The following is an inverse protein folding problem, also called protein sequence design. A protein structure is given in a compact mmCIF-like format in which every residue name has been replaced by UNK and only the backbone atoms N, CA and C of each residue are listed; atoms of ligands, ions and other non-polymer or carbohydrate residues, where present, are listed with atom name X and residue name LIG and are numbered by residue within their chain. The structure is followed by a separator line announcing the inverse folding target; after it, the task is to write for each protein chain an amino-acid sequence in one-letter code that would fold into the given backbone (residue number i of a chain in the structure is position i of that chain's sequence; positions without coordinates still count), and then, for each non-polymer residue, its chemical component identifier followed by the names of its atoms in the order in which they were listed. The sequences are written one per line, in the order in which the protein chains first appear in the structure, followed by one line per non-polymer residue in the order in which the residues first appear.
data_IF_925366081108
#
_entry.id   IF_925366081108
#
_cell.length_a   1.000
_cell.length_b   1.000
_cell.length_c   1.000
_cell.angle_alpha   90.00
_cell.angle_beta   90.00
_cell.angle_gamma   90.00
#
_symmetry.space_group_name_H-M   'P 1'
#
loop_
_entity.id
_entity.type
_entity.pdbx_description
1 polymer ?
#
# COMPACT_ATOMS: atom_id res chain seq x y z
N UNK A 1 -14.81 13.31 6.14
CA UNK A 1 -14.55 14.20 6.48
C UNK A 1 -14.55 15.01 5.28
N UNK A 2 -15.63 16.60 5.19
CA UNK A 2 -14.91 17.44 4.50
C UNK A 2 -13.69 18.43 3.79
N UNK A 3 -13.02 18.42 3.27
CA UNK A 3 -11.73 19.61 2.72
C UNK A 3 -12.34 20.84 2.21
N UNK A 4 -11.55 21.91 2.90
CA UNK A 4 -11.70 23.24 2.60
C UNK A 4 -10.90 24.10 2.05
N UNK A 5 -10.85 24.94 1.04
CA UNK A 5 -9.79 25.99 0.58
C UNK A 5 -9.76 26.84 1.75
N UNK A 6 -8.48 27.54 2.12
CA UNK A 6 -8.95 29.04 3.07
C UNK A 6 -8.51 30.14 1.72
N UNK A 7 -8.81 31.01 1.71
CA UNK A 7 -8.65 32.17 0.75
C UNK A 7 -8.88 33.62 1.44
N UNK A 8 -8.49 34.46 1.12
CA UNK A 8 -8.49 35.82 1.97
C UNK A 8 -9.77 35.64 3.22
N UNK A 9 -8.84 34.68 4.11
CA UNK A 9 -9.55 34.46 5.25
C UNK A 9 -11.07 33.77 5.30
N UNK A 10 -11.38 33.49 4.47
CA UNK A 10 -12.42 32.71 3.76
C UNK A 10 -12.50 31.31 3.65
N UNK A 11 -13.48 30.60 4.12
CA UNK A 11 -13.36 28.68 3.87
C UNK A 11 -14.08 28.41 2.71
N UNK A 12 -13.91 27.73 1.84
CA UNK A 12 -15.09 27.66 1.14
C UNK A 12 -14.56 25.74 1.13
N UNK A 13 -15.82 25.37 0.67
CA UNK A 13 -16.16 23.47 0.71
C UNK A 13 -15.49 23.00 -0.84
N UNK A 14 -14.46 22.14 -0.42
CA UNK A 14 -13.85 21.80 -2.08
C UNK A 14 -15.11 20.65 -2.54
N UNK A 15 -15.60 20.66 -3.43
CA UNK A 15 -16.56 19.92 -4.00
C UNK A 15 -15.82 18.45 -4.37
N UNK A 16 -16.30 17.43 -3.99
CA UNK A 16 -16.46 15.78 -4.16
C UNK A 16 -16.31 15.76 -5.64
N UNK A 17 -15.43 14.79 -6.25
CA UNK A 17 -15.78 14.17 -7.38
C UNK A 17 -15.62 12.74 -7.36
N UNK A 18 -15.36 12.44 -8.74
CA UNK A 18 -15.04 10.75 -8.72
C UNK A 18 -14.01 10.58 -10.00
N UNK A 19 -12.90 9.63 -9.55
CA UNK A 19 -12.43 9.40 -10.95
C UNK A 19 -12.93 9.08 -12.77
N UNK A 20 -13.78 8.68 -12.40
CA UNK A 20 -14.28 8.47 -13.59
C UNK A 20 -15.15 9.31 -14.20
N UNK A 21 -15.57 11.06 -13.50
CA UNK A 21 -15.59 12.13 -13.61
C UNK A 21 -14.35 13.15 -14.44
N UNK A 22 -13.72 12.68 -13.24
CA UNK A 22 -12.32 13.71 -13.68
C UNK A 22 -11.38 12.92 -15.59
N UNK A 23 -12.20 11.92 -15.01
CA UNK A 23 -11.18 10.61 -16.35
C UNK A 23 -10.13 10.21 -15.95
N UNK A 24 -9.68 10.23 -15.22
CA UNK A 24 -8.27 9.70 -14.50
C UNK A 24 -8.67 7.86 -14.24
N UNK A 25 -7.14 7.27 -15.20
CA UNK A 25 -7.58 6.04 -15.39
C UNK A 25 -7.03 5.08 -14.09
N UNK A 26 -7.18 4.01 -13.88
CA UNK A 26 -6.34 3.52 -12.31
C UNK A 26 -4.90 3.35 -12.61
N UNK A 27 -5.15 2.55 -14.21
CA UNK A 27 -3.55 2.13 -14.27
C UNK A 27 -2.42 2.80 -15.12
N UNK A 28 -3.23 4.16 -15.67
CA UNK A 28 -2.37 4.95 -16.18
C UNK A 28 -2.20 6.52 -15.92
N UNK A 29 -2.98 6.62 -14.71
CA UNK A 29 -3.19 8.01 -14.02
C UNK A 29 -2.75 8.03 -12.28
N UNK A 30 -3.44 7.17 -11.55
CA UNK A 30 -3.76 7.13 -10.53
C UNK A 30 -2.51 6.05 -10.02
N UNK A 31 -2.28 5.06 -10.43
CA UNK A 31 -1.13 3.78 -9.89
C UNK A 31 -0.40 4.57 -10.67
N UNK A 32 0.48 5.45 -11.84
CA UNK A 32 1.78 6.33 -12.11
C UNK A 32 2.35 7.28 -11.08
N UNK A 33 0.29 8.10 -10.58
CA UNK A 33 1.05 8.64 -9.50
C UNK A 33 1.06 8.50 -8.32
N UNK A 34 0.33 7.02 -7.80
CA UNK A 34 0.71 6.90 -6.40
C UNK A 34 2.23 6.37 -6.03
N UNK A 35 2.53 5.33 -7.41
CA UNK A 35 4.04 4.84 -7.26
C UNK A 35 4.96 5.67 -7.64
N UNK A 36 4.85 7.21 -7.52
CA UNK A 36 5.90 8.33 -7.25
C UNK A 36 5.94 8.44 -6.02
N UNK A 37 4.53 8.60 -5.22
CA UNK A 37 4.35 9.02 -3.79
C UNK A 37 3.92 8.11 -3.09
N UNK A 38 4.60 6.95 -2.67
CA UNK A 38 3.73 5.58 -2.37
C UNK A 38 3.65 5.95 -0.78
N UNK A 39 4.11 6.99 -0.04
CA UNK A 39 3.90 6.75 0.87
C UNK A 39 2.29 7.68 1.47
N UNK A 40 1.72 8.15 0.16
CA UNK A 40 0.36 8.70 0.98
C UNK A 40 -0.61 7.45 0.97
N UNK A 41 -0.20 6.25 0.07
CA UNK A 41 -0.79 4.81 0.69
C UNK A 41 -0.19 4.00 1.57
N UNK A 42 0.92 3.78 1.34
CA UNK A 42 1.79 3.01 2.20
C UNK A 42 2.71 3.40 2.51
N UNK A 43 2.82 4.27 3.53
CA UNK A 43 4.16 4.69 4.73
C UNK A 43 5.12 3.84 4.38
N UNK A 44 6.76 4.03 4.19
CA UNK A 44 7.72 3.31 4.74
C UNK A 44 7.82 2.47 3.96
N UNK A 45 7.40 2.35 2.51
CA UNK A 45 7.45 1.19 1.21
C UNK A 45 8.24 1.81 0.37
N UNK A 46 8.85 0.97 -0.17
CA UNK A 46 9.66 0.75 -1.64
C UNK A 46 8.57 -0.02 -2.99
N UNK A 47 8.68 0.58 -3.94
CA UNK A 47 8.07 -0.01 -4.97
C UNK A 47 8.99 -0.45 -5.38
N UNK A 48 8.76 -2.15 -5.99
CA UNK A 48 9.96 -3.31 -6.58
C UNK A 48 9.33 -3.56 -7.80
N UNK A 49 8.50 -3.59 -8.25
CA UNK A 49 7.24 -3.86 -9.30
C UNK A 49 6.39 -3.05 -9.54
N UNK A 50 5.82 -2.84 -10.83
CA UNK A 50 4.46 -2.89 -10.85
C UNK A 50 3.89 -3.98 -11.86
N UNK A 51 2.62 -4.22 -12.35
CA UNK A 51 1.79 -5.22 -12.65
C UNK A 51 2.77 -6.57 -12.48
N UNK A 52 2.92 -6.54 -11.42
CA UNK A 52 3.40 -8.11 -11.23
C UNK A 52 2.78 -9.31 -11.70
N UNK A 53 3.48 -10.16 -12.43
CA UNK A 53 3.05 -11.08 -12.96
C UNK A 53 4.25 -12.29 -13.52
N UNK A 54 4.34 -13.17 -12.23
CA UNK A 54 5.07 -13.95 -12.32
C UNK A 54 4.76 -15.53 -12.21
N UNK A 55 3.46 -16.26 -12.53
CA UNK A 55 3.12 -16.92 -12.49
C UNK A 55 2.79 -17.74 -14.15
N UNK A 56 2.64 -18.90 -14.27
CA UNK A 56 3.03 -19.71 -15.64
C UNK A 56 1.47 -19.67 -16.25
N UNK A 57 0.45 -19.60 -15.80
CA UNK A 57 -0.70 -20.04 -16.35
C UNK A 57 -2.25 -18.71 -15.85
N UNK A 58 -1.79 -17.62 -15.58
CA UNK A 58 -2.42 -16.71 -14.95
C UNK A 58 -2.43 -15.21 -15.56
N UNK A 59 -3.26 -14.56 -16.18
CA UNK A 59 -3.54 -13.16 -16.43
C UNK A 59 -3.47 -12.04 -15.45
N UNK A 60 -3.67 -12.26 -14.08
CA UNK A 60 -3.58 -11.68 -12.91
C UNK A 60 -2.41 -11.05 -12.62
N UNK A 61 -2.45 -9.97 -12.05
CA UNK A 61 -1.37 -8.94 -11.52
C UNK A 61 -1.28 -8.52 -10.39
N UNK A 62 -0.20 -8.09 -9.33
CA UNK A 62 -0.53 -7.25 -8.10
C UNK A 62 -0.22 -6.31 -9.04
N UNK A 63 -1.08 -4.91 -8.76
CA UNK A 63 -1.10 -3.58 -9.47
C UNK A 63 0.47 -2.85 -8.81
N UNK A 64 0.99 -3.37 -7.75
CA UNK A 64 2.31 -2.62 -6.75
C UNK A 64 2.46 -3.25 -5.80
N UNK A 65 3.80 -4.07 -6.05
CA UNK A 65 4.94 -4.68 -5.07
C UNK A 65 5.56 -4.00 -4.71
N UNK A 66 5.68 -3.81 -3.44
CA UNK A 66 6.65 -3.02 -2.37
C UNK A 66 7.03 -3.48 -1.60
N UNK A 67 8.05 -3.32 -0.92
CA UNK A 67 9.06 -3.71 0.73
C UNK A 67 8.75 -3.06 1.69
N UNK A 68 8.49 -3.10 2.63
CA UNK A 68 8.53 -2.27 3.57
C UNK A 68 10.09 -2.18 4.97
N UNK A 69 9.99 -1.23 5.96
CA UNK A 69 11.22 -1.11 6.37
C UNK A 69 11.92 -2.90 7.51
N UNK A 70 10.78 -3.27 7.43
CA UNK A 70 11.22 -4.63 8.08
C UNK A 70 11.40 -5.59 6.78
N UNK A 71 11.36 -5.44 5.53
CA UNK A 71 11.95 -6.34 4.64
C UNK A 71 10.83 -7.28 4.02
N UNK A 72 9.44 -6.80 5.08
CA UNK A 72 8.24 -7.69 4.48
C UNK A 72 7.73 -7.23 2.69
N UNK A 73 7.56 -7.89 2.23
CA UNK A 73 6.53 -7.83 1.08
C UNK A 73 5.53 -7.28 1.11
N UNK A 74 5.08 -5.95 0.34
CA UNK A 74 3.72 -5.75 0.40
C UNK A 74 3.30 -5.38 -0.74
N UNK A 75 1.66 -6.35 -0.99
CA UNK A 75 1.01 -6.23 -2.00
C UNK A 75 -0.02 -5.05 -1.85
N UNK A 76 0.04 -4.20 -2.71
CA UNK A 76 -0.75 -2.75 -3.05
C UNK A 76 -1.72 -2.84 -4.38
N UNK A 77 -3.06 -2.82 -3.98
CA UNK A 77 -4.09 -3.07 -4.18
C UNK A 77 -4.99 -1.63 -4.96
N UNK A 78 -5.10 -1.19 -6.47
CA UNK A 78 -5.85 -0.11 -6.63
C UNK A 78 -7.16 0.01 -7.46
N UNK A 79 -8.22 0.75 -6.68
CA UNK A 79 -9.59 0.67 -7.46
C UNK A 79 -10.00 1.84 -7.77
N UNK A 80 -10.35 2.48 -8.51
CA UNK A 80 -10.94 3.54 -9.25
C UNK A 80 -12.67 3.82 -8.58
N UNK A 81 -13.31 2.71 -8.06
CA UNK A 81 -14.17 2.55 -7.62
C UNK A 81 -14.64 2.56 -6.23
N UNK A 82 -16.16 2.59 -6.06
CA UNK A 82 -16.60 3.00 -4.47
C UNK A 82 -16.81 2.02 -3.74
N UNK A 83 -16.84 1.07 -4.63
CA UNK A 83 -17.04 -0.86 -3.99
C UNK A 83 -15.88 -1.29 -3.24
N UNK A 84 -14.69 -1.22 -4.11
CA UNK A 84 -13.60 -1.86 -3.88
C UNK A 84 -13.91 -3.47 -4.40
N UNK A 85 -14.58 -4.01 -5.14
CA UNK A 85 -15.55 -5.53 -5.06
C UNK A 85 -13.83 -6.21 -5.41
N UNK A 86 -14.09 -7.52 -4.15
CA UNK A 86 -12.94 -8.28 -4.02
C UNK A 86 -11.94 -7.98 -3.97
N UNK A 87 -11.23 -6.95 -3.53
CA UNK A 87 -9.99 -6.93 -3.48
C UNK A 87 -9.28 -7.49 -2.69
N UNK A 88 -10.13 -7.27 -1.56
CA UNK A 88 -9.73 -8.17 -0.32
C UNK A 88 -9.15 -9.28 -0.54
N UNK A 89 -9.89 -10.13 -1.43
CA UNK A 89 -10.04 -11.87 -2.08
C UNK A 89 -8.78 -11.76 -3.23
N UNK A 90 -9.00 -10.77 -3.87
CA UNK A 90 -7.59 -10.60 -4.71
C UNK A 90 -5.90 -10.40 -3.94
N UNK A 91 -6.16 -9.66 -3.27
CA UNK A 91 -4.53 -9.06 -2.76
C UNK A 91 -4.19 -10.48 -1.79
N UNK A 92 -5.34 -11.26 -1.23
CA UNK A 92 -4.81 -12.00 -0.44
C UNK A 92 -4.56 -13.55 -1.03
N UNK A 93 -4.95 -13.56 -2.16
CA UNK A 93 -4.48 -14.84 -3.07
C UNK A 93 -3.50 -14.49 -3.47
N UNK A 94 -2.78 -13.28 -3.45
CA UNK A 94 -1.54 -12.75 -4.68
C UNK A 94 -0.80 -12.61 -2.93
N UNK A 95 -0.95 -12.51 -2.09
CA UNK A 95 -0.03 -12.20 -0.75
C UNK A 95 0.40 -14.37 -0.57
N UNK A 96 -0.48 -14.93 -0.70
CA UNK A 96 -0.19 -16.44 -0.66
C UNK A 96 0.28 -16.95 -2.01
N UNK A 97 0.75 -16.24 -3.05
CA UNK A 97 1.54 -16.30 -4.22
C UNK A 97 2.75 -16.18 -4.17
N UNK A 98 3.03 -15.07 -3.20
CA UNK A 98 4.34 -14.41 -3.40
C UNK A 98 5.01 -14.24 -2.01
N UNK A 99 4.32 -15.47 -0.97
CA UNK A 99 4.25 -15.99 0.26
C UNK A 99 5.91 -16.84 0.55
N UNK A 100 6.57 -17.34 -0.74
CA UNK A 100 7.88 -17.87 -0.73
C UNK A 100 9.12 -17.21 -1.83
N UNK A 101 8.79 -16.28 -2.11
CA UNK A 101 10.00 -15.51 -2.86
C UNK A 101 10.77 -14.67 -1.57
N UNK A 102 11.51 -15.64 -2.34
CA UNK A 102 13.20 -15.05 -1.46
C UNK A 102 13.59 -13.53 -1.88
N UNK A 103 14.58 -13.16 -0.76
CA UNK A 103 15.45 -11.55 -1.28
C UNK A 103 15.96 -11.58 -2.20
N UNK A 104 16.92 -12.52 -3.03
CA UNK A 104 17.61 -12.66 -4.50
C UNK A 104 16.18 -12.62 -5.59
N UNK A 105 15.02 -13.07 -5.30
CA UNK A 105 13.91 -13.00 -6.46
C UNK A 105 13.20 -11.44 -6.45
N UNK A 106 13.39 -11.04 -5.24
CA UNK A 106 13.12 -9.23 -4.95
C UNK A 106 13.89 -8.87 -5.76
N UNK A 107 15.43 -8.88 -5.47
CA UNK A 107 16.04 -7.83 -5.98
C UNK A 107 16.36 -8.18 -8.00
N UNK A 108 15.96 -9.73 -8.06
CA UNK A 108 15.78 -9.54 -9.78
C UNK A 108 14.65 -8.69 -9.66
N UNK A 109 13.63 -8.58 -9.57
CA UNK A 109 12.42 -8.02 -10.08
C UNK A 109 12.43 -6.51 -10.07
N UNK A 110 13.14 -5.89 -8.87
CA UNK A 110 13.59 -4.65 -8.85
C UNK A 110 14.48 -4.34 -9.67
N UNK A 111 15.36 -5.11 -10.03
CA UNK A 111 16.51 -4.57 -11.11
C UNK A 111 15.68 -4.42 -11.93
N UNK A 112 14.56 -5.41 -12.61
CA UNK A 112 14.08 -5.25 -13.60
C UNK A 112 12.93 -3.93 -13.60
N UNK A 113 12.68 -3.65 -12.78
CA UNK A 113 11.72 -2.48 -12.57
C UNK A 113 12.51 -1.15 -12.76
N UNK A 114 13.98 -1.37 -12.03
CA UNK A 114 14.77 0.19 -12.32
C UNK A 114 14.94 0.24 -14.06
N UNK A 115 15.47 -0.94 -14.05
CA UNK A 115 16.27 -0.61 -15.84
C UNK A 115 14.82 -0.03 -17.02
N UNK A 116 14.06 -0.89 -16.84
CA UNK A 116 12.41 -0.41 -17.38
C UNK A 116 11.94 1.15 -16.87
N UNK A 117 12.51 1.55 -16.00
CA UNK A 117 12.55 3.24 -15.69
C UNK A 117 13.82 3.97 -15.95
N UNK A 118 14.50 3.37 -16.20
CA UNK A 118 15.64 4.35 -16.68
C UNK A 118 16.41 4.48 -15.22
N UNK A 119 16.70 3.74 -14.29
CA UNK A 119 17.41 4.21 -13.60
C UNK A 119 18.45 3.04 -13.59
N UNK A 120 19.68 3.63 -13.54
CA UNK A 120 21.29 2.87 -13.38
C UNK A 120 21.49 2.74 -12.23
N UNK A 121 21.25 2.28 -11.54
CA UNK A 121 21.27 1.75 -9.52
C UNK A 121 21.26 0.12 -9.56
N UNK A 122 22.11 -0.36 -8.62
CA UNK A 122 21.73 -1.73 -8.35
C UNK A 122 20.94 -1.69 -7.18
N UNK A 123 19.84 -2.20 -7.76
CA UNK A 123 18.70 -3.11 -6.89
C UNK A 123 19.21 -3.71 -5.69
N UNK A 124 19.97 -4.78 -4.98
CA UNK A 124 20.44 -5.25 -4.01
C UNK A 124 21.18 -3.88 -3.11
N UNK A 125 21.73 -3.31 -3.40
CA UNK A 125 22.42 -2.37 -2.57
C UNK A 125 21.15 -1.38 -2.20
N UNK A 126 20.19 -1.09 -2.79
CA UNK A 126 18.73 -0.03 -2.39
C UNK A 126 18.24 -0.67 -1.34
N UNK A 127 17.80 -2.05 -2.17
CA UNK A 127 17.01 -2.34 -1.04
C UNK A 127 17.81 -2.80 0.14
N UNK A 128 18.69 -3.41 0.52
CA UNK A 128 19.95 -3.23 1.88
C UNK A 128 19.44 -2.38 2.60
N UNK A 129 20.02 -0.52 1.50
CA UNK A 129 19.89 0.32 2.19
C UNK A 129 18.53 0.63 2.59
N UNK A 130 17.41 0.56 2.05
CA UNK A 130 16.51 0.55 2.64
C UNK A 130 15.96 0.44 3.24
N UNK A 131 16.48 -0.88 3.59
CA UNK A 131 15.97 -1.72 5.14
C UNK A 131 16.88 -1.59 6.11
N UNK A 132 17.72 -1.30 6.08
CA UNK A 132 18.94 -0.93 6.55
C UNK A 132 19.19 -2.25 7.55
N UNK A 133 19.52 -3.42 6.77
CA UNK A 133 20.14 -4.44 7.26
C UNK A 133 20.97 -5.42 6.29
N UNK A 134 22.19 -5.55 7.01
CA UNK A 134 22.81 -6.76 6.18
C UNK A 134 22.39 -7.99 5.58
N UNK A 135 23.06 -8.70 4.57
CA UNK A 135 22.54 -9.31 3.83
C UNK A 135 22.82 -10.77 4.49
N UNK A 136 23.38 -10.86 5.79
CA UNK A 136 23.53 -11.78 7.19
C UNK A 136 22.00 -12.16 7.74
N UNK A 137 21.40 -10.65 7.80
CA UNK A 137 20.25 -10.31 8.56
C UNK A 137 18.95 -10.38 7.89
N UNK A 138 18.81 -11.00 6.68
CA UNK A 138 17.98 -11.12 6.10
C UNK A 138 16.96 -12.53 5.93
N UNK A 139 17.67 -13.33 7.34
CA UNK A 139 16.78 -14.65 7.60
C UNK A 139 15.37 -14.60 7.68
N UNK A 140 14.42 -13.58 8.74
CA UNK A 140 13.36 -13.04 8.40
C UNK A 140 12.70 -12.33 7.10
N UNK A 141 13.73 -12.06 6.24
CA UNK A 141 13.20 -11.98 4.76
C UNK A 141 11.29 -12.47 4.73
N UNK A 142 10.42 -11.17 4.49
CA UNK A 142 9.29 -12.05 3.84
C UNK A 142 8.25 -12.73 4.72
N UNK A 143 8.96 -12.84 6.00
CA UNK A 143 8.29 -13.39 7.16
C UNK A 143 7.14 -13.67 7.49
N UNK A 144 6.29 -12.22 6.61
CA UNK A 144 5.07 -11.67 7.44
C UNK A 144 4.84 -10.91 5.85
N UNK A 145 3.73 -10.66 5.37
CA UNK A 145 3.14 -10.26 4.07
C UNK A 145 2.02 -8.86 4.27
N UNK A 146 2.45 -7.97 4.24
CA UNK A 146 1.48 -6.73 4.13
C UNK A 146 0.29 -6.49 2.97
N UNK A 147 -0.67 -6.00 3.35
CA UNK A 147 -1.37 -5.87 2.43
C UNK A 147 -2.40 -4.33 2.35
N UNK A 148 -2.34 -4.19 1.15
CA UNK A 148 -2.52 -1.98 1.43
C UNK A 148 -3.50 -2.20 0.30
N UNK A 149 -5.25 -1.95 0.45
CA UNK A 149 -6.04 -1.84 -0.49
C UNK A 149 -6.76 -0.37 -0.20
N UNK A 150 -6.05 0.56 -1.95
CA UNK A 150 -6.45 2.12 -1.86
C UNK A 150 -7.38 1.85 -2.94
N UNK A 151 -9.11 3.01 -2.37
CA UNK A 151 -9.97 2.55 -3.17
C UNK A 151 -10.74 4.14 -3.29
N UNK A 152 -11.94 3.96 -4.02
CA UNK A 152 -12.45 5.27 -4.11
C UNK A 152 -13.09 5.41 -2.79
N UNK A 153 -13.95 4.12 -2.53
CA UNK A 153 -14.29 3.64 -1.33
C UNK A 153 -14.62 2.46 -0.80
N UNK A 154 -15.33 1.99 0.04
CA UNK A 154 -15.32 0.73 0.40
C UNK A 154 -16.58 0.11 0.56
N UNK A 155 -17.21 -0.94 0.52
CA UNK A 155 -18.44 -2.00 0.81
C UNK A 155 -18.39 -2.01 2.48
N UNK A 156 -19.36 -2.42 3.35
CA UNK A 156 -19.64 -2.60 4.74
C UNK A 156 -18.99 -4.10 4.28
N UNK A 157 -18.91 -4.88 3.22
CA UNK A 157 -18.86 -6.32 3.42
C UNK A 157 -17.13 -6.43 3.26
N UNK A 158 -16.80 -6.13 2.28
CA UNK A 158 -15.11 -5.45 2.49
C UNK A 158 -14.72 -5.36 3.76
N UNK A 159 -14.72 -3.81 4.32
CA UNK A 159 -14.39 -3.49 5.31
C UNK A 159 -14.48 -4.65 6.60
N UNK A 160 -16.01 -5.08 7.05
CA UNK A 160 -15.75 -6.35 7.90
C UNK A 160 -14.92 -7.18 7.77
N UNK A 161 -14.79 -8.05 6.04
CA UNK A 161 -13.72 -9.09 5.95
C UNK A 161 -11.99 -8.52 6.61
N UNK A 162 -11.71 -6.85 6.13
CA UNK A 162 -10.45 -6.52 6.57
C UNK A 162 -10.36 -6.52 7.90
N UNK A 163 -11.23 -5.60 8.72
CA UNK A 163 -11.24 -6.12 10.13
C UNK A 163 -10.60 -7.68 10.98
N UNK A 164 -11.82 -8.39 10.28
CA UNK A 164 -12.10 -10.12 10.99
C UNK A 164 -10.61 -10.74 10.24
N UNK A 165 -9.92 -10.30 8.96
CA UNK A 165 -8.29 -10.81 9.27
C UNK A 165 -7.56 -10.07 9.92
N UNK A 166 -7.89 -8.56 10.52
CA UNK A 166 -7.05 -7.94 11.53
C UNK A 166 -6.69 -8.51 12.47
N UNK A 167 -8.04 -9.08 12.84
CA UNK A 167 -8.07 -9.70 14.10
C UNK A 167 -7.40 -11.02 14.27
N UNK A 168 -7.10 -11.95 12.98
CA UNK A 168 -6.56 -13.03 12.66
C UNK A 168 -5.39 -12.63 12.53
N UNK A 169 -4.30 -11.68 12.77
CA UNK A 169 -2.71 -11.57 12.47
C UNK A 169 -2.70 -10.91 11.20
N UNK A 170 -3.57 -11.23 9.95
CA UNK A 170 -2.92 -10.39 8.72
C UNK A 170 -3.34 -8.98 8.70
N UNK A 171 -1.33 -8.47 8.46
CA UNK A 171 -1.90 -7.07 7.83
C UNK A 171 -2.48 -5.98 6.89
N UNK A 172 -3.78 -6.15 6.63
CA UNK A 172 -4.18 -5.62 5.93
C UNK A 172 -4.61 -4.00 6.33
N UNK A 173 -4.58 -3.22 5.51
CA UNK A 173 -4.77 -1.57 6.10
C UNK A 173 -5.36 -1.46 4.73
N UNK A 174 -6.56 -0.50 4.61
CA UNK A 174 -7.54 -0.06 3.64
C UNK A 174 -7.47 1.48 3.67
N UNK A 175 -6.76 2.45 2.46
CA UNK A 175 -6.63 3.70 2.39
C UNK A 175 -7.76 4.23 1.44
N UNK A 176 -8.65 4.88 2.22
CA UNK A 176 -9.88 5.95 0.96
C UNK A 176 -9.17 6.61 0.30
N UNK A 177 -8.90 6.99 -0.96
CA UNK A 177 -8.78 7.89 -1.73
C UNK A 177 -10.05 8.82 -2.49
N UNK A 178 -10.29 9.68 -1.86
CA UNK A 178 -10.85 10.79 -2.19
C UNK A 178 -10.77 12.01 -3.31
N UNK A 179 -11.06 12.35 -4.53
CA UNK A 179 -10.86 13.12 -5.27
C UNK A 179 -11.91 14.38 -5.36
N UNK A 180 -11.25 15.52 -5.16
CA UNK A 180 -11.86 16.71 -4.98
C UNK A 180 -11.47 17.35 -6.46
N UNK A 181 -12.54 18.10 -6.82
CA UNK A 181 -12.16 19.32 -7.93
C UNK A 181 -12.29 20.96 -7.34
N UNK A 182 -10.87 21.25 -7.73
CA UNK A 182 -10.45 22.72 -6.99
C UNK A 182 -10.35 23.24 -8.41
N UNK A 183 -10.82 24.95 -8.69
CA UNK A 183 -10.08 25.58 -9.51
C UNK A 183 -9.41 24.78 -10.96
N UNK A 184 -10.40 23.31 -11.48
CA UNK A 184 -10.09 23.16 -12.35
C UNK A 184 -8.68 22.01 -11.92
N UNK A 185 -7.77 22.06 -11.42
CA UNK A 185 -6.90 20.77 -10.80
C UNK A 185 -7.62 19.99 -9.81
N UNK A 186 -7.03 18.64 -10.06
CA UNK A 186 -7.68 17.27 -9.05
C UNK A 186 -6.83 17.04 -8.12
N UNK A 187 -7.35 17.38 -6.66
CA UNK A 187 -6.63 17.20 -5.26
C UNK A 187 -6.97 15.75 -5.36
N UNK A 188 -6.35 15.01 -4.41
CA UNK A 188 -6.85 13.77 -4.15
C UNK A 188 -6.75 13.83 -2.52
N UNK A 189 -7.44 13.42 -1.70
CA UNK A 189 -7.15 13.08 0.32
C UNK A 189 -7.37 11.15 0.15
N UNK A 190 -6.23 11.24 1.28
CA UNK A 190 -5.83 9.62 1.07
C UNK A 190 -5.66 9.58 2.43
N UNK A 191 -6.93 9.19 2.89
CA UNK A 191 -7.32 8.71 4.80
C UNK A 191 -7.87 6.84 4.92
N UNK A 192 -6.49 6.48 5.47
CA UNK A 192 -6.80 5.11 6.00
C UNK A 192 -8.00 5.09 7.02
N UNK A 193 -8.81 4.05 6.82
CA UNK A 193 -10.15 3.92 7.40
C UNK A 193 -9.70 2.49 8.26
N UNK A 194 -8.84 1.53 7.97
CA UNK A 194 -8.55 0.30 8.25
C UNK A 194 -7.21 0.52 8.89
N UNK A 195 -6.10 -0.25 9.19
CA UNK A 195 -7.15 0.02 11.57
C UNK A 195 -7.25 1.68 11.12
N UNK A 196 -8.21 1.83 12.07
CA UNK A 196 -8.37 3.44 12.75
C UNK A 196 -7.31 4.32 12.87
N UNK A 197 -6.28 5.09 12.55
CA UNK A 197 -5.42 5.52 13.36
C UNK A 197 -5.16 5.41 14.24
N UNK A 198 -6.19 5.71 14.94
CA UNK A 198 -5.85 6.00 16.29
C UNK A 198 -6.07 4.81 16.79
N UNK A 199 -6.68 3.82 16.98
CA UNK A 199 -6.92 2.30 17.27
C UNK A 199 -5.19 1.56 17.02
N UNK A 200 -4.52 2.02 15.82
CA UNK A 200 -3.47 1.99 15.58
C UNK A 200 -1.92 2.26 16.59
N UNK A 201 -1.81 3.51 16.95
CA UNK A 201 -1.18 4.19 18.18
C UNK A 201 -1.44 2.85 19.54
N UNK A 202 -2.93 2.97 20.19
CA UNK A 202 -3.10 2.39 20.97
C UNK A 202 -2.66 0.58 20.86
N UNK A 203 -3.34 -0.18 19.73
CA UNK A 203 -2.37 -0.94 19.76
C UNK A 203 -0.69 -1.53 19.61
N UNK A 204 -0.19 -0.47 19.22
CA UNK A 204 1.20 -0.49 18.83
C UNK A 204 1.93 -0.51 20.44
N UNK A 205 1.45 1.01 21.00
CA UNK A 205 1.89 0.73 22.43
C UNK A 205 1.60 -0.34 23.57
N UNK A 206 0.44 -0.83 22.95
CA UNK A 206 0.31 -1.95 23.99
C UNK A 206 0.92 -3.54 23.48
N UNK A 207 1.34 -3.83 22.20
CA UNK A 207 2.25 -4.23 21.86
C UNK A 207 3.93 -4.63 22.84
N UNK A 208 4.50 -2.75 22.48
CA UNK A 208 5.45 -2.83 23.19
C UNK A 208 5.72 -2.63 25.02
N UNK A 209 4.77 -2.68 25.33
CA UNK A 209 4.47 -2.85 26.63
C UNK A 209 4.37 -4.04 27.30
N UNK A 210 3.88 -5.23 26.21
CA UNK A 210 3.93 -6.57 26.42
C UNK A 210 5.16 -6.93 25.95
N UNK A 211 5.88 -6.78 25.39
CA UNK A 211 7.57 -6.49 24.71
C UNK A 211 8.22 -6.64 25.86
N UNK A 212 8.20 -5.47 26.12
CA UNK A 212 9.24 -5.12 27.48
C UNK A 212 8.58 -5.96 28.83
N UNK A 213 7.57 -6.21 29.23
CA UNK A 213 7.07 -7.33 30.33
C UNK A 213 7.77 -8.05 30.14
N UNK A 214 7.66 -8.68 29.14
CA UNK A 214 8.40 -10.00 28.38
C UNK A 214 9.84 -10.16 28.73
N UNK A 215 10.50 -9.48 28.32
CA UNK A 215 11.92 -9.30 28.28
C UNK A 215 12.43 -8.86 30.09
N UNK A 216 11.63 -8.32 30.47
CA UNK A 216 11.96 -7.97 32.04
C UNK A 216 11.73 -9.03 33.18
N UNK A 217 11.28 -10.17 32.69
CA UNK A 217 10.90 -10.98 33.34
C UNK A 217 11.83 -12.59 33.19
#
# INVERSE_FOLDING_TARGET
MALYNISEKILTTLEKTSFTIERLQERYDLQEAIKKNIDIVAPGCLVISEEFSDWEDSRRRIDLLAIDKQANLVVIELKRDEIGAHMELQALRYAAMISTMSFAKACEYYQAYLWKHGIDENAKEKLLDFVELEENELADFGKDIRIVLASADFSKELTTTAIWLRDKGVDIRCVRLTPYNFKGEVLINAEQIIPVPELEEYQVRFREKRTEQIISS
#
